data_IF_953419046179
#
_entry.id   IF_953419046179
#
_cell.length_a   1.000
_cell.length_b   1.000
_cell.length_c   1.000
_cell.angle_alpha   90.00
_cell.angle_beta   90.00
_cell.angle_gamma   90.00
#
_symmetry.space_group_name_H-M   'P 1'
#
loop_
_entity.id
_entity.type
_entity.pdbx_description
1 polymer ?
#
# COMPACT_ATOMS: atom_id res chain seq x y z
N UNK A 1 -57.74 28.76 14.19
CA UNK A 1 -55.84 28.40 13.57
C UNK A 1 -55.56 27.60 14.86
N UNK A 2 -55.88 26.30 14.52
CA UNK A 2 -55.33 25.26 15.54
C UNK A 2 -53.98 24.53 15.29
N UNK A 3 -53.59 25.37 17.13
CA UNK A 3 -52.25 24.81 17.16
C UNK A 3 -51.78 23.47 17.44
N UNK A 4 -51.31 22.07 16.77
CA UNK A 4 -51.45 21.04 16.97
C UNK A 4 -50.38 20.75 18.68
N UNK A 5 -51.24 20.18 19.42
CA UNK A 5 -50.93 19.54 20.69
C UNK A 5 -49.83 18.44 20.14
N UNK A 6 -48.38 18.72 20.44
CA UNK A 6 -47.60 17.38 20.21
C UNK A 6 -47.71 17.12 21.56
N UNK A 7 -47.78 15.14 21.82
CA UNK A 7 -47.76 14.65 22.85
C UNK A 7 -46.36 14.78 23.83
N UNK A 8 -46.81 15.44 24.84
CA UNK A 8 -45.43 15.26 26.05
C UNK A 8 -44.77 13.98 26.31
N UNK A 9 -43.60 14.06 25.45
CA UNK A 9 -42.84 12.90 25.47
C UNK A 9 -42.27 13.09 27.04
N UNK A 10 -42.02 12.33 28.03
CA UNK A 10 -41.91 12.42 29.44
C UNK A 10 -40.11 12.86 29.52
N UNK A 11 -39.35 13.39 30.15
CA UNK A 11 -38.15 14.08 30.01
C UNK A 11 -37.51 12.69 30.61
N UNK A 12 -37.72 11.95 31.52
CA UNK A 12 -37.56 10.51 31.53
C UNK A 12 -37.52 9.71 30.68
N UNK A 13 -37.97 9.45 29.38
CA UNK A 13 -37.89 8.66 28.86
C UNK A 13 -37.01 9.28 27.31
N UNK A 14 -37.02 10.87 27.75
CA UNK A 14 -36.28 10.77 26.75
C UNK A 14 -34.47 10.71 26.95
N UNK A 15 -33.96 11.03 28.14
CA UNK A 15 -32.85 10.87 28.70
C UNK A 15 -32.27 9.22 28.48
N UNK A 16 -33.60 8.30 28.84
CA UNK A 16 -33.24 6.52 28.95
C UNK A 16 -32.54 6.50 27.40
N UNK A 17 -33.82 7.32 26.24
CA UNK A 17 -33.41 6.79 25.16
C UNK A 17 -32.13 7.75 24.68
N UNK A 18 -31.68 8.87 24.91
CA UNK A 18 -30.26 9.16 24.56
C UNK A 18 -28.94 8.36 25.18
N UNK A 19 -29.59 7.88 26.07
CA UNK A 19 -28.59 6.64 27.24
C UNK A 19 -28.30 5.87 26.36
N UNK A 20 -29.65 5.24 25.98
CA UNK A 20 -29.38 3.88 24.93
C UNK A 20 -28.76 3.85 23.71
N UNK A 21 -28.83 5.43 22.87
CA UNK A 21 -28.04 5.39 21.92
C UNK A 21 -26.38 5.46 22.31
N UNK A 22 -25.86 6.04 23.33
CA UNK A 22 -24.61 6.03 23.68
C UNK A 22 -24.16 4.88 23.92
N UNK A 23 -24.65 3.81 23.80
CA UNK A 23 -24.34 2.60 24.01
C UNK A 23 -23.80 1.88 23.01
N UNK A 24 -24.86 2.43 21.89
CA UNK A 24 -24.63 1.84 20.49
C UNK A 24 -23.21 2.14 19.55
N UNK A 25 -22.26 2.67 20.90
CA UNK A 25 -21.34 3.57 19.52
C UNK A 25 -20.72 2.39 19.24
N UNK A 26 -19.52 2.13 18.40
CA UNK A 26 -19.14 0.64 18.05
C UNK A 26 -17.57 0.30 18.09
N UNK A 27 -17.25 -0.34 19.44
CA UNK A 27 -15.94 -0.41 19.80
C UNK A 27 -15.07 -0.03 18.62
N UNK A 28 -14.48 1.02 18.20
CA UNK A 28 -12.86 1.12 17.53
C UNK A 28 -11.99 0.34 18.15
N UNK A 29 -11.31 -0.97 17.97
CA UNK A 29 -10.37 -1.35 18.51
C UNK A 29 -9.07 -0.92 18.01
N UNK A 30 -8.17 -0.45 18.78
CA UNK A 30 -6.87 0.39 18.66
C UNK A 30 -5.67 -0.54 18.87
N UNK A 31 -5.27 -1.47 18.30
CA UNK A 31 -4.36 -2.22 18.93
C UNK A 31 -2.60 -1.82 18.30
N UNK A 32 -2.11 -1.51 18.84
CA UNK A 32 -0.85 -0.63 18.61
C UNK A 32 0.04 -1.65 19.43
N UNK A 33 1.02 -2.80 18.48
CA UNK A 33 1.98 -3.50 19.56
C UNK A 33 3.25 -2.83 19.03
N UNK A 34 4.11 -2.39 19.29
CA UNK A 34 5.20 -1.85 19.81
C UNK A 34 6.44 -3.10 20.27
N UNK A 35 7.57 -3.79 19.51
CA UNK A 35 7.99 -4.72 20.22
C UNK A 35 9.25 -4.26 20.65
N UNK A 36 9.68 -4.55 21.90
CA UNK A 36 10.50 -4.13 22.80
C UNK A 36 11.93 -4.48 22.25
N UNK A 37 11.96 -5.48 21.52
CA UNK A 37 12.90 -6.26 20.49
C UNK A 37 13.32 -5.40 19.40
N UNK A 38 13.24 -4.34 18.78
CA UNK A 38 14.02 -3.39 17.28
C UNK A 38 12.93 -4.45 16.44
N UNK A 39 11.96 -5.44 16.71
CA UNK A 39 11.38 -5.85 15.33
C UNK A 39 10.28 -5.03 15.09
N UNK A 40 10.14 -4.48 13.45
CA UNK A 40 9.17 -3.68 13.15
C UNK A 40 7.60 -3.44 14.14
N UNK A 41 7.51 -2.23 13.76
CA UNK A 41 6.28 -1.64 14.16
C UNK A 41 5.18 -2.15 13.38
N UNK A 42 4.29 -2.87 14.29
CA UNK A 42 2.94 -3.10 13.92
C UNK A 42 1.53 -2.22 14.51
N UNK A 43 0.66 -1.86 13.64
CA UNK A 43 -0.53 -1.14 13.87
C UNK A 43 -1.38 -2.10 13.07
N UNK A 44 -2.46 -2.18 14.13
CA UNK A 44 -3.74 -2.77 13.80
C UNK A 44 -5.01 -2.18 14.27
N UNK A 45 -5.79 -1.45 13.43
CA UNK A 45 -6.72 -0.92 13.50
C UNK A 45 -7.75 -1.47 12.72
N UNK A 46 -8.96 -1.80 13.69
CA UNK A 46 -10.04 -2.29 13.31
C UNK A 46 -11.43 -1.73 13.59
N UNK A 47 -12.47 -1.44 12.54
CA UNK A 47 -13.61 -0.97 12.70
C UNK A 47 -14.72 -1.49 11.90
N UNK A 48 -15.75 -1.85 12.47
CA UNK A 48 -17.56 -2.10 11.95
C UNK A 48 -17.38 -2.25 10.10
N UNK A 49 -16.53 -1.02 9.61
CA UNK A 49 -16.66 -0.71 8.73
C UNK A 49 -15.68 -1.37 7.56
N UNK A 50 -14.57 -1.73 8.21
CA UNK A 50 -13.29 -1.99 7.50
C UNK A 50 -12.09 -2.29 8.92
N UNK A 51 -10.76 -2.22 8.19
CA UNK A 51 -9.58 -2.46 9.21
C UNK A 51 -8.64 -1.87 8.17
N UNK A 52 -7.61 -1.52 8.95
CA UNK A 52 -6.24 -0.77 8.49
C UNK A 52 -5.01 -2.16 8.98
N UNK A 53 -4.26 -2.47 8.26
CA UNK A 53 -3.04 -3.37 8.83
C UNK A 53 -1.95 -2.96 8.37
N UNK A 54 -0.83 -2.28 9.62
CA UNK A 54 0.66 -1.59 8.95
C UNK A 54 1.55 -3.05 9.42
N UNK A 55 2.60 -3.13 8.66
CA UNK A 55 3.79 -3.83 9.43
C UNK A 55 4.93 -3.41 8.98
N UNK A 56 5.79 -3.99 9.33
CA UNK A 56 7.12 -3.70 8.56
C UNK A 56 7.57 -4.69 8.39
N UNK A 57 6.81 -6.42 8.75
CA UNK A 57 7.16 -7.43 8.44
C UNK A 57 6.67 -7.82 6.76
N UNK A 58 7.25 -7.35 5.74
CA UNK A 58 7.13 -7.88 4.43
C UNK A 58 7.49 -9.41 4.07
N UNK A 59 7.03 -9.93 3.44
CA UNK A 59 7.60 -11.16 2.88
C UNK A 59 7.65 -11.00 1.53
N UNK A 60 9.28 -11.54 0.60
CA UNK A 60 9.41 -11.27 -0.12
C UNK A 60 8.54 -11.81 -1.13
N UNK A 61 8.14 -13.02 -1.27
CA UNK A 61 6.91 -13.89 -1.64
C UNK A 61 5.58 -13.57 -2.07
N UNK A 62 5.06 -11.93 -0.85
CA UNK A 62 4.21 -11.37 -0.98
C UNK A 62 4.45 -10.28 -2.28
N UNK A 63 5.43 -10.29 -2.76
CA UNK A 63 5.02 -8.96 -3.92
C UNK A 63 5.38 -10.21 -5.02
N UNK A 64 4.73 -11.27 -5.40
CA UNK A 64 5.22 -12.04 -6.34
C UNK A 64 6.38 -12.11 -7.24
N UNK A 65 7.48 -11.47 -6.87
CA UNK A 65 8.72 -11.81 -7.59
C UNK A 65 9.67 -12.26 -6.92
N UNK A 66 10.56 -12.86 -7.36
CA UNK A 66 11.74 -13.42 -6.68
C UNK A 66 12.43 -12.78 -6.01
N UNK A 67 13.52 -12.70 -5.18
CA UNK A 67 14.53 -12.55 -4.57
C UNK A 67 15.40 -12.61 -5.62
N UNK A 68 16.09 -11.28 -5.81
CA UNK A 68 17.63 -11.41 -6.76
C UNK A 68 18.86 -12.51 -5.85
N UNK A 69 19.49 -13.27 -6.75
CA UNK A 69 20.53 -14.21 -6.22
C UNK A 69 21.65 -13.47 -5.69
N UNK A 70 21.88 -13.79 -4.43
CA UNK A 70 23.04 -13.30 -3.52
C UNK A 70 22.60 -11.72 -2.73
N UNK A 71 21.44 -11.28 -3.41
CA UNK A 71 20.61 -9.99 -2.51
C UNK A 71 19.92 -10.13 -1.23
N UNK A 72 20.53 -9.19 -0.34
CA UNK A 72 20.12 -9.28 0.82
C UNK A 72 19.56 -7.86 1.54
N UNK A 73 18.35 -8.82 1.94
CA UNK A 73 17.31 -7.42 2.71
C UNK A 73 17.85 -6.60 3.14
N UNK A 74 17.67 -5.06 3.18
CA UNK A 74 18.20 -4.63 3.55
C UNK A 74 17.38 -4.27 5.14
N UNK A 75 18.33 -4.12 6.72
CA UNK A 75 17.55 -4.57 7.77
C UNK A 75 17.64 -3.06 8.50
N UNK A 76 16.63 -2.82 9.43
CA UNK A 76 16.40 -1.14 10.22
C UNK A 76 17.48 -1.11 10.85
N UNK A 77 18.36 -0.49 10.01
CA UNK A 77 19.41 0.48 10.96
C UNK A 77 18.96 1.76 11.79
N UNK A 78 19.72 1.89 13.04
CA UNK A 78 19.93 3.29 13.41
C UNK A 78 20.47 4.49 12.55
N UNK A 79 21.00 3.97 11.60
CA UNK A 79 21.44 4.87 10.64
C UNK A 79 20.94 4.98 9.36
N UNK A 80 20.29 3.69 8.79
CA UNK A 80 19.41 3.82 7.54
C UNK A 80 17.92 3.36 8.22
N UNK A 81 16.87 3.96 7.25
CA UNK A 81 15.37 3.57 7.38
C UNK A 81 15.75 2.71 6.63
N UNK A 82 15.95 1.51 6.56
CA UNK A 82 15.12 0.01 5.84
C UNK A 82 13.86 0.08 5.82
N UNK A 83 13.09 0.80 5.04
CA UNK A 83 11.71 0.96 5.12
C UNK A 83 10.43 -0.60 4.21
N UNK A 84 11.19 -1.49 4.76
CA UNK A 84 10.13 -2.37 4.21
C UNK A 84 8.61 -2.31 4.82
N UNK A 85 7.73 -2.28 4.28
CA UNK A 85 5.97 -1.95 4.78
C UNK A 85 5.50 -2.82 3.72
N UNK A 86 4.28 -3.25 4.69
CA UNK A 86 3.33 -4.28 4.43
C UNK A 86 2.21 -3.50 5.01
N UNK A 87 1.36 -2.75 3.90
CA UNK A 87 0.23 -2.00 4.21
C UNK A 87 -1.03 -3.03 4.13
N UNK A 88 -1.61 -2.99 4.50
CA UNK A 88 -3.18 -3.64 4.30
C UNK A 88 -4.24 -2.81 4.80
N UNK A 89 -5.35 -2.42 3.73
CA UNK A 89 -6.31 -1.52 3.71
C UNK A 89 -7.57 -2.05 3.24
N UNK A 90 -8.59 -2.44 4.04
CA UNK A 90 -9.74 -2.85 3.36
C UNK A 90 -11.33 -2.52 4.49
N UNK A 91 -12.29 -2.28 3.33
CA UNK A 91 -13.34 -1.97 4.10
C UNK A 91 -14.66 -2.73 3.05
N UNK A 92 -16.14 -2.69 3.36
CA UNK A 92 -16.52 -3.56 2.39
C UNK A 92 -16.47 -2.92 1.26
N UNK A 93 -16.26 -1.84 0.72
CA UNK A 93 -16.02 -0.96 -0.42
C UNK A 93 -14.69 -0.74 -1.81
N UNK A 94 -13.74 -1.22 -0.94
CA UNK A 94 -12.61 -1.55 -1.30
C UNK A 94 -11.68 -1.64 -0.40
N UNK A 95 -10.84 -2.39 -1.11
CA UNK A 95 -9.09 -2.93 -0.61
C UNK A 95 -7.99 -2.49 -1.61
N UNK A 96 -7.00 -2.04 -0.67
CA UNK A 96 -5.69 -1.67 -1.28
C UNK A 96 -4.50 -2.46 0.30
N UNK A 97 -3.86 -3.61 -0.93
CA UNK A 97 -2.52 -4.02 -0.54
C UNK A 97 -1.42 -3.33 -1.00
N UNK A 98 -0.57 -3.22 0.03
CA UNK A 98 1.05 -2.62 -0.72
C UNK A 98 2.22 -3.19 -0.20
N UNK A 99 2.66 -3.92 -0.95
CA UNK A 99 3.92 -4.31 -0.03
C UNK A 99 5.43 -4.25 -1.24
N UNK A 100 6.22 -3.63 0.09
CA UNK A 100 7.73 -3.00 -0.51
C UNK A 100 8.64 -3.47 0.75
N UNK A 101 9.57 -4.01 -0.02
CA UNK A 101 10.91 -4.39 0.72
C UNK A 101 12.09 -4.09 -0.42
N UNK A 102 13.20 -3.54 0.45
CA UNK A 102 13.99 -2.75 0.02
C UNK A 102 15.64 -4.33 -0.04
N UNK A 103 16.19 -4.19 -0.62
CA UNK A 103 17.55 -5.32 -0.82
C UNK A 103 18.71 -4.39 -1.07
N UNK A 104 19.86 -5.18 -0.64
CA UNK A 104 21.15 -5.20 -1.31
C UNK A 104 21.75 -5.93 -1.96
N UNK A 105 22.58 -5.77 -3.20
CA UNK A 105 23.13 -6.15 -3.84
C UNK A 105 24.57 -5.86 -3.86
N UNK A 106 25.35 -6.76 -4.38
CA UNK A 106 26.86 -6.47 -4.81
C UNK A 106 27.23 -6.26 -6.27
N UNK A 107 26.23 -6.80 -7.15
CA UNK A 107 26.07 -6.64 -8.28
C UNK A 107 25.67 -5.23 -8.96
N UNK A 108 26.04 -5.14 -10.16
CA UNK A 108 26.05 -3.61 -10.75
C UNK A 108 24.23 -3.49 -11.03
N UNK A 109 24.07 -2.24 -11.34
CA UNK A 109 22.45 -1.77 -11.36
C UNK A 109 22.40 -2.52 -12.40
N UNK A 110 22.97 -3.09 -13.76
CA UNK A 110 22.46 -3.24 -15.03
C UNK A 110 22.29 -4.74 -15.27
N UNK A 111 22.96 -5.40 -13.70
CA UNK A 111 22.52 -7.08 -14.01
C UNK A 111 21.40 -7.43 -13.59
N UNK A 112 20.94 -6.47 -11.88
CA UNK A 112 20.18 -6.41 -11.03
C UNK A 112 18.43 -6.30 -12.01
N UNK A 113 19.01 -5.32 -13.08
CA UNK A 113 17.86 -5.08 -13.94
C UNK A 113 17.23 -5.69 -15.33
N UNK A 114 18.54 -6.32 -15.84
CA UNK A 114 18.08 -7.76 -16.70
C UNK A 114 17.09 -8.40 -16.36
N UNK A 115 17.60 -8.89 -14.69
CA UNK A 115 17.31 -10.31 -14.43
C UNK A 115 15.59 -9.71 -14.18
N UNK A 116 15.33 -8.91 -13.89
CA UNK A 116 14.15 -8.31 -13.10
C UNK A 116 13.03 -7.62 -14.38
N UNK A 117 13.47 -7.49 -15.77
CA UNK A 117 13.35 -7.22 -16.87
C UNK A 117 12.84 -8.85 -17.43
N UNK A 118 13.29 -9.99 -17.05
CA UNK A 118 12.80 -11.63 -17.53
C UNK A 118 11.48 -11.41 -16.39
N UNK A 119 12.28 -11.71 -15.08
CA UNK A 119 11.14 -12.03 -14.29
C UNK A 119 9.47 -11.22 -14.45
N UNK A 120 9.55 -9.83 -14.81
CA UNK A 120 8.31 -9.20 -14.76
C UNK A 120 7.66 -9.69 -16.10
N UNK A 121 8.09 -9.79 -17.41
CA UNK A 121 7.58 -10.51 -18.42
C UNK A 121 6.56 -11.22 -18.38
N UNK A 122 6.20 -11.86 -17.50
CA UNK A 122 5.17 -13.23 -17.25
C UNK A 122 3.62 -12.42 -16.28
N UNK A 123 4.23 -10.88 -16.40
CA UNK A 123 2.57 -9.99 -15.76
C UNK A 123 2.16 -8.73 -16.89
N UNK A 124 3.20 -8.98 -18.09
CA UNK A 124 2.59 -7.71 -19.20
C UNK A 124 4.05 -6.83 -19.70
N UNK A 125 3.96 -6.20 -20.77
CA UNK A 125 5.07 -5.27 -21.16
C UNK A 125 4.93 -4.67 -19.72
N UNK A 126 6.64 -4.26 -20.18
CA UNK A 126 7.37 -3.91 -18.68
C UNK A 126 7.22 -2.51 -19.56
N UNK A 127 7.23 -1.50 -18.58
CA UNK A 127 7.43 0.06 -19.09
C UNK A 127 8.63 0.31 -18.37
N UNK A 128 9.90 0.75 -18.59
CA UNK A 128 11.21 1.29 -18.10
C UNK A 128 11.02 3.06 -18.10
N UNK A 129 11.34 3.57 -17.00
CA UNK A 129 11.49 4.85 -16.51
C UNK A 129 12.67 5.16 -15.81
N UNK A 130 13.23 6.00 -16.21
CA UNK A 130 14.52 7.09 -14.90
C UNK A 130 14.45 7.93 -13.99
N UNK A 131 14.48 7.83 -13.04
CA UNK A 131 14.27 9.15 -12.09
C UNK A 131 15.66 9.11 -11.37
N UNK A 132 15.71 10.62 -10.86
CA UNK A 132 16.38 10.39 -9.45
C UNK A 132 16.26 10.76 -8.31
N UNK A 133 15.08 10.40 -8.13
CA UNK A 133 13.76 10.13 -6.69
C UNK A 133 13.51 9.01 -6.54
N UNK A 134 13.77 7.61 -6.76
CA UNK A 134 13.31 6.29 -6.75
C UNK A 134 12.49 5.99 -5.55
N UNK A 135 12.77 6.75 -4.39
CA UNK A 135 11.64 7.03 -3.54
C UNK A 135 10.99 7.74 -2.91
N UNK A 136 10.87 8.28 -4.01
CA UNK A 136 9.11 9.16 -3.82
C UNK A 136 8.43 9.37 -4.79
N UNK A 137 8.84 8.76 -6.35
CA UNK A 137 8.38 7.99 -7.38
C UNK A 137 7.51 6.70 -7.00
N UNK A 138 8.34 5.85 -6.23
CA UNK A 138 7.94 5.08 -5.64
C UNK A 138 6.42 5.06 -4.43
N UNK A 139 6.48 5.92 -3.62
CA UNK A 139 5.48 6.27 -3.18
C UNK A 139 4.62 7.04 -3.69
N UNK A 140 4.75 7.50 -5.19
CA UNK A 140 3.49 7.86 -5.94
C UNK A 140 2.31 6.82 -6.69
N UNK A 141 1.70 5.94 -5.98
CA UNK A 141 1.23 5.07 -6.11
C UNK A 141 -0.09 5.28 -6.58
N UNK A 142 -0.04 5.42 -8.03
CA UNK A 142 -1.50 5.79 -8.53
C UNK A 142 -2.73 4.75 -8.44
N UNK A 143 -3.32 5.11 -7.27
CA UNK A 143 -4.36 4.11 -7.16
C UNK A 143 -5.70 4.63 -7.32
N UNK A 144 -6.21 3.95 -8.21
CA UNK A 144 -8.01 4.22 -8.75
C UNK A 144 -8.93 3.77 -7.76
N UNK A 145 -8.98 4.34 -6.94
CA UNK A 145 -10.36 5.04 -5.94
C UNK A 145 -11.62 5.26 -6.30
N UNK A 146 -11.82 5.00 -7.74
CA UNK A 146 -13.00 5.21 -8.00
C UNK A 146 -13.40 6.58 -8.30
N UNK A 147 -13.12 7.26 -7.69
CA UNK A 147 -13.95 8.63 -7.99
C UNK A 147 -13.67 9.50 -9.23
N UNK A 148 -13.14 9.25 -10.03
CA UNK A 148 -13.22 9.51 -11.64
C UNK A 148 -13.60 8.83 -12.60
N UNK A 149 -14.44 9.37 -13.65
CA UNK A 149 -14.54 8.74 -14.71
C UNK A 149 -13.58 8.48 -15.76
N UNK A 150 -12.27 8.17 -15.60
CA UNK A 150 -11.01 8.13 -16.13
C UNK A 150 -11.14 6.43 -16.43
N UNK A 151 -10.68 6.45 -17.77
CA UNK A 151 -10.89 4.56 -18.23
C UNK A 151 -9.67 3.86 -17.48
N UNK A 152 -10.33 2.95 -16.84
CA UNK A 152 -9.89 1.71 -16.21
C UNK A 152 -8.20 0.86 -16.37
N UNK A 153 -8.13 0.95 -17.95
CA UNK A 153 -6.88 1.03 -18.61
C UNK A 153 -5.73 1.94 -18.93
N UNK A 154 -5.81 3.17 -18.84
CA UNK A 154 -4.64 3.72 -18.73
C UNK A 154 -3.16 3.45 -18.37
N UNK A 155 -2.68 2.97 -19.37
CA UNK A 155 -1.12 2.62 -19.47
C UNK A 155 -0.25 3.29 -18.67
N UNK A 156 0.57 2.97 -18.12
CA UNK A 156 1.44 3.56 -16.83
C UNK A 156 2.21 4.33 -18.29
N UNK A 157 2.43 5.16 -17.64
CA UNK A 157 3.79 6.56 -18.48
C UNK A 157 4.71 6.97 -17.35
N UNK A 158 6.11 7.43 -17.65
CA UNK A 158 6.66 7.81 -17.38
C UNK A 158 6.58 9.27 -16.95
N UNK A 159 6.25 9.99 -15.79
CA UNK A 159 6.12 11.44 -15.48
C UNK A 159 7.28 12.14 -16.07
N UNK A 160 8.23 11.58 -15.33
CA UNK A 160 9.63 12.44 -15.73
C UNK A 160 10.50 11.39 -16.50
N UNK A 161 11.63 11.33 -17.43
CA UNK A 161 12.15 9.89 -17.51
C UNK A 161 13.80 10.75 -17.65
N UNK A 162 14.46 10.86 -17.04
CA UNK A 162 15.54 11.45 -16.40
C UNK A 162 16.40 11.18 -15.03
N UNK A 163 17.44 10.16 -14.87
CA UNK A 163 18.15 10.36 -13.59
C UNK A 163 18.70 9.14 -13.97
N UNK A 164 19.54 8.86 -12.75
CA UNK A 164 20.29 7.66 -12.12
C UNK A 164 19.26 6.01 -12.04
N UNK A 165 18.51 6.45 -11.71
CA UNK A 165 17.79 5.30 -10.92
C UNK A 165 16.75 4.77 -11.89
N UNK A 166 16.66 3.54 -12.19
CA UNK A 166 15.69 2.69 -12.93
C UNK A 166 14.55 1.92 -12.70
N UNK A 167 13.35 2.44 -12.91
CA UNK A 167 11.95 1.94 -12.26
C UNK A 167 11.64 0.44 -13.34
N UNK A 168 10.98 -0.48 -13.13
CA UNK A 168 10.34 -1.09 -13.79
C UNK A 168 9.27 -1.39 -13.81
N UNK A 169 8.21 -0.80 -14.54
CA UNK A 169 7.07 -1.19 -13.89
C UNK A 169 6.22 -1.98 -14.85
N UNK A 170 5.45 -2.62 -14.45
CA UNK A 170 4.26 -3.84 -15.27
C UNK A 170 3.04 -3.84 -14.13
N UNK A 171 1.74 -4.35 -15.37
CA UNK A 171 0.52 -4.55 -14.70
C UNK A 171 -0.54 -3.57 -14.95
N UNK A 172 -1.50 -3.24 -14.03
CA UNK A 172 -2.53 -2.34 -14.20
C UNK A 172 -2.63 -1.31 -13.02
N UNK A 173 -3.35 -0.27 -12.84
CA UNK A 173 -3.17 0.50 -11.45
C UNK A 173 -3.77 -0.18 -10.71
N UNK A 174 -4.90 -1.54 -10.84
CA UNK A 174 -5.11 -2.10 -9.64
C UNK A 174 -4.40 -3.22 -9.55
N UNK A 175 -3.65 -3.46 -10.11
CA UNK A 175 -2.48 -4.81 -9.93
C UNK A 175 -1.25 -4.83 -10.41
N UNK A 176 -0.12 -4.28 -10.00
CA UNK A 176 0.87 -3.34 -10.30
C UNK A 176 2.32 -4.25 -9.36
N UNK A 177 3.34 -4.08 -10.23
CA UNK A 177 4.57 -4.80 -10.13
C UNK A 177 5.85 -3.88 -10.44
N UNK A 178 6.71 -3.15 -9.53
CA UNK A 178 7.29 -2.53 -9.73
C UNK A 178 8.56 -2.78 -8.76
N UNK A 179 9.82 -2.72 -9.33
CA UNK A 179 11.46 -2.72 -9.22
C UNK A 179 11.90 -1.15 -9.29
N UNK A 180 12.26 -0.84 -8.10
CA UNK A 180 13.07 0.32 -8.39
C UNK A 180 14.58 -0.07 -7.97
N UNK A 181 15.49 0.76 -9.06
CA UNK A 181 17.22 -0.12 -8.90
C UNK A 181 17.90 1.30 -8.40
N UNK A 182 18.47 1.60 -8.37
CA UNK A 182 19.64 2.80 -7.69
C UNK A 182 20.91 2.04 -7.50
N UNK A 183 22.29 2.82 -7.97
CA UNK A 183 23.11 2.59 -8.47
C UNK A 183 23.78 2.75 -6.67
N UNK A 184 24.74 1.84 -6.09
CA UNK A 184 24.97 2.33 -4.86
C UNK A 184 26.68 2.12 -4.68
N UNK A 185 27.27 2.57 -4.78
CA UNK A 185 28.71 2.44 -5.21
C UNK A 185 29.12 1.69 -5.62
N UNK A 186 29.73 0.62 -5.81
CA UNK A 186 30.00 -0.55 -6.85
C UNK A 186 28.95 -1.34 -7.10
N UNK A 187 27.77 -1.75 -5.84
CA UNK A 187 27.02 -2.27 -5.75
C UNK A 187 25.10 -1.58 -6.37
N UNK A 188 24.54 -2.36 -5.76
CA UNK A 188 23.18 -1.84 -5.82
C UNK A 188 22.00 -2.07 -4.87
N UNK A 189 21.41 -0.62 -4.62
CA UNK A 189 19.92 -0.65 -3.18
C UNK A 189 18.76 -0.80 -4.99
N UNK A 190 18.44 -2.18 -4.13
CA UNK A 190 16.53 -2.05 -4.80
C UNK A 190 15.29 -2.63 -4.17
N UNK A 191 14.61 -2.25 -4.75
CA UNK A 191 13.03 -2.54 -4.10
C UNK A 191 12.19 -3.21 -4.91
N UNK A 192 11.23 -3.67 -4.45
CA UNK A 192 10.37 -4.57 -4.98
C UNK A 192 9.24 -4.03 -4.43
N UNK A 193 8.11 -3.94 -5.57
CA UNK A 193 7.25 -2.93 -4.53
C UNK A 193 5.58 -4.04 -5.44
N UNK A 194 4.72 -4.47 -5.11
CA UNK A 194 3.57 -4.79 -4.82
C UNK A 194 2.29 -4.14 -4.48
N UNK A 195 1.70 -3.71 -5.42
CA UNK A 195 0.81 -2.86 -5.38
C UNK A 195 -0.98 -3.92 -5.62
N UNK A 196 -2.03 -3.70 -5.17
CA UNK A 196 -2.85 -4.39 -5.45
C UNK A 196 -3.90 -3.67 -4.86
N UNK A 197 -5.45 -2.81 -5.71
CA UNK A 197 -5.98 -2.18 -5.19
C UNK A 197 -7.59 -3.17 -5.97
N UNK A 198 -8.68 -3.52 -5.20
CA UNK A 198 -9.74 -3.65 -5.39
C UNK A 198 -11.03 -2.88 -5.06
N UNK A 199 -11.85 -1.93 -5.89
CA UNK A 199 -13.08 -1.27 -5.59
C UNK A 199 -14.31 -2.34 -5.32
N UNK A 200 -15.35 -2.44 -4.64
CA UNK A 200 -16.37 -2.74 -4.95
C UNK A 200 -17.52 -2.20 -6.54
N UNK A 201 -17.22 -3.34 -7.34
CA UNK A 201 -18.10 -3.16 -8.66
C UNK A 201 -19.36 -3.50 -8.09
N UNK A 202 -19.95 -2.58 -8.25
CA UNK A 202 -21.83 -1.79 -8.25
C UNK A 202 -22.03 -2.54 -9.20
N UNK A 203 -21.26 -2.68 -10.48
CA UNK A 203 -21.77 -3.50 -11.79
C UNK A 203 -22.54 -5.21 -11.57
N UNK A 204 -23.04 -5.23 -10.56
CA UNK A 204 -24.02 -6.73 -10.56
C UNK A 204 -25.34 -6.68 -10.24
N UNK A 205 -26.09 -5.99 -11.09
CA UNK A 205 -27.89 -6.12 -11.26
C UNK A 205 -27.36 -6.67 -12.69
#
# INVERSE_FOLDING_TARGET
MDIPKFPGVSVRAAILAAFALLILLPACSLNVKKNEKGEGEKVDIQTPVGGIHVSQDANPRDTGLPTYPGARQKEKSSQHDGNNANVNISSGFFGIKVVAIEFVSDDPPEKVAAFYREQLKKYGGVLECHTDNPHEDAGDVDVDLGKDDKPKNKKFTCEHDSGKSLELKVGTRDNQHIVSISPQGKGTDFALVYVQAHGSNRDTI
#
